data_IF_758507401243
#
_entry.id   IF_758507401243
#
_cell.length_a   1.000
_cell.length_b   1.000
_cell.length_c   1.000
_cell.angle_alpha   90.00
_cell.angle_beta   90.00
_cell.angle_gamma   90.00
#
_symmetry.space_group_name_H-M   'P 1'
#
loop_
_entity.id
_entity.type
_entity.pdbx_description
1 polymer ?
#
# COMPACT_ATOMS: atom_id res chain seq x y z
N UNK A 1 20.16 -7.90 -11.04
CA UNK A 1 19.15 -7.77 -9.84
C UNK A 1 19.43 -6.96 -9.01
N UNK A 2 20.75 -6.29 -9.13
CA UNK A 2 20.99 -5.24 -8.08
C UNK A 2 20.27 -4.04 -8.58
N UNK A 3 19.88 -3.60 -10.24
CA UNK A 3 19.61 -2.32 -10.66
C UNK A 3 17.78 -2.30 -10.43
N UNK A 4 16.88 -3.58 -10.62
CA UNK A 4 15.74 -4.07 -10.00
C UNK A 4 15.72 -3.31 -8.70
N UNK A 5 15.96 -4.26 -7.72
CA UNK A 5 16.45 -3.96 -6.34
C UNK A 5 16.16 -2.44 -6.29
N UNK A 6 17.46 -1.93 -6.73
CA UNK A 6 17.39 -0.36 -6.34
C UNK A 6 16.05 0.33 -7.08
N UNK A 7 16.19 -0.58 -8.24
CA UNK A 7 14.68 0.50 -8.69
C UNK A 7 13.26 0.57 -7.70
N UNK A 8 13.27 -1.05 -6.97
CA UNK A 8 11.90 -0.64 -6.11
C UNK A 8 11.97 -0.02 -4.93
N UNK A 9 13.23 0.56 -4.43
CA UNK A 9 13.83 1.29 -3.37
C UNK A 9 13.86 2.85 -3.75
N UNK A 10 14.28 3.01 -4.70
CA UNK A 10 14.26 4.28 -4.90
C UNK A 10 12.95 5.47 -4.73
N UNK A 11 12.32 4.73 -5.15
CA UNK A 11 10.90 5.80 -4.57
C UNK A 11 10.68 5.65 -3.32
N UNK A 12 10.88 4.75 -2.40
CA UNK A 12 10.64 5.09 -1.33
C UNK A 12 11.97 6.62 -0.72
N UNK A 13 13.20 6.27 -1.61
CA UNK A 13 13.85 7.63 -1.43
C UNK A 13 14.11 9.19 -1.78
N UNK A 14 12.98 8.74 -2.52
CA UNK A 14 12.52 10.10 -4.04
C UNK A 14 11.25 10.74 -2.96
N UNK A 15 10.24 9.62 -3.16
CA UNK A 15 8.74 10.04 -2.53
C UNK A 15 8.54 9.86 -1.66
N UNK A 16 9.49 9.67 -0.49
CA UNK A 16 9.22 9.76 1.02
C UNK A 16 8.82 10.94 1.56
N UNK A 17 9.16 12.12 1.09
CA UNK A 17 8.73 13.57 1.63
C UNK A 17 7.60 13.80 0.74
N UNK A 18 7.36 13.82 -0.64
CA UNK A 18 6.02 14.53 -0.99
C UNK A 18 4.84 13.27 -1.16
N UNK A 19 5.11 11.80 -0.76
CA UNK A 19 4.42 11.19 -0.52
C UNK A 19 3.36 11.40 0.80
N UNK A 20 3.86 11.70 1.87
CA UNK A 20 3.41 12.50 2.91
C UNK A 20 2.51 13.78 2.60
N UNK A 21 3.24 14.83 1.66
CA UNK A 21 2.54 15.71 1.23
C UNK A 21 1.23 15.59 0.84
N UNK A 22 1.09 14.61 -0.64
CA UNK A 22 -0.23 13.82 -1.29
C UNK A 22 -0.61 13.65 -0.14
N UNK A 23 -0.33 12.55 0.84
CA UNK A 23 -1.56 11.80 1.42
C UNK A 23 -2.20 12.85 2.21
N UNK A 24 -1.81 14.14 2.38
CA UNK A 24 -2.05 15.12 3.25
C UNK A 24 -3.08 16.31 2.52
N UNK A 25 -3.14 16.18 1.03
CA UNK A 25 -3.93 16.65 0.37
C UNK A 25 -5.48 15.99 0.31
N UNK A 26 -5.41 14.80 0.03
CA UNK A 26 -6.64 13.81 -0.55
C UNK A 26 -7.04 13.04 0.71
N UNK A 27 -8.45 12.67 0.62
CA UNK A 27 -8.82 11.79 0.99
C UNK A 27 -8.05 10.47 1.40
N UNK A 28 -7.36 9.78 3.07
CA UNK A 28 -6.73 8.42 3.11
C UNK A 28 -7.50 7.39 2.22
N UNK A 29 -8.24 7.24 2.13
CA UNK A 29 -9.53 6.30 1.42
C UNK A 29 -8.85 6.69 0.05
N UNK A 30 -9.36 7.64 -0.55
CA UNK A 30 -8.94 7.94 -2.15
C UNK A 30 -7.71 8.03 -2.45
N UNK A 31 -6.59 8.17 -1.47
CA UNK A 31 -4.89 7.61 -2.15
C UNK A 31 -5.23 6.48 -1.95
N UNK A 32 -5.63 5.29 -1.20
CA UNK A 32 -5.16 4.46 -1.07
C UNK A 32 -6.00 3.19 -2.23
N UNK A 33 -6.83 3.47 -2.28
CA UNK A 33 -7.30 3.01 -3.71
C UNK A 33 -7.18 3.44 -5.26
N UNK A 34 -6.45 4.62 -5.39
CA UNK A 34 -6.14 4.87 -6.51
C UNK A 34 -4.66 4.26 -6.53
N UNK A 35 -4.02 4.15 -5.57
CA UNK A 35 -2.87 3.24 -5.48
C UNK A 35 -2.64 2.46 -6.38
N UNK A 36 -3.92 1.27 -5.37
CA UNK A 36 -4.03 -0.16 -5.69
C UNK A 36 -4.65 0.08 -6.94
N UNK A 37 -5.31 0.91 -7.69
CA UNK A 37 -5.90 0.58 -9.16
C UNK A 37 -4.73 0.72 -9.42
N UNK A 38 -3.43 1.89 -9.70
CA UNK A 38 -2.67 2.07 -10.50
C UNK A 38 -1.49 1.46 -10.50
N UNK A 39 -1.48 0.54 -9.51
CA UNK A 39 -0.26 -1.03 -8.73
C UNK A 39 -0.97 -1.82 -10.02
N UNK A 40 -2.39 -2.62 -9.90
CA UNK A 40 -2.77 -3.71 -10.00
C UNK A 40 -2.60 -3.20 -11.85
N UNK A 41 -3.10 -1.90 -12.41
CA UNK A 41 -2.58 -1.73 -14.01
C UNK A 41 -1.63 -1.81 -14.33
N UNK A 42 -0.82 -1.51 -13.88
CA UNK A 42 0.69 -1.30 -13.60
C UNK A 42 1.23 -2.77 -13.94
N UNK A 43 1.13 -3.85 -13.04
CA UNK A 43 0.84 -5.24 -12.86
C UNK A 43 0.38 -5.94 -13.95
N UNK A 44 -0.40 -5.84 -14.71
CA UNK A 44 -1.12 -6.21 -15.96
C UNK A 44 -0.53 -5.90 -17.40
N UNK A 45 0.17 -4.88 -17.17
CA UNK A 45 1.14 -4.73 -18.37
C UNK A 45 2.21 -5.77 -18.30
N UNK A 46 2.70 -6.72 -17.63
CA UNK A 46 3.98 -7.50 -17.17
C UNK A 46 3.17 -8.91 -17.96
N UNK A 47 2.20 -9.43 -18.03
CA UNK A 47 1.65 -10.44 -18.62
C UNK A 47 1.45 -10.01 -20.25
N UNK A 48 0.87 -8.93 -20.02
CA UNK A 48 0.45 -7.94 -21.89
C UNK A 48 1.80 -8.43 -22.83
N UNK A 49 2.93 -7.80 -22.14
CA UNK A 49 3.83 -7.54 -22.78
C UNK A 49 5.00 -8.90 -23.00
N UNK A 50 4.65 -9.40 -22.20
CA UNK A 50 4.91 -11.48 -22.44
C UNK A 50 4.38 -11.94 -23.63
N UNK A 51 2.84 -11.90 -22.89
CA UNK A 51 2.55 -12.41 -24.81
C UNK A 51 2.53 -12.14 -25.74
N UNK A 52 2.67 -10.82 -26.00
CA UNK A 52 3.59 -9.57 -27.31
C UNK A 52 4.77 -10.10 -27.38
N UNK A 53 5.68 -10.56 -26.50
CA UNK A 53 7.14 -11.16 -26.47
C UNK A 53 8.02 -9.43 -26.69
N UNK A 54 7.08 -8.66 -26.25
CA UNK A 54 7.89 -6.86 -25.94
C UNK A 54 8.80 -7.27 -24.80
N UNK A 55 8.65 -7.88 -23.91
CA UNK A 55 8.97 -7.76 -22.38
C UNK A 55 10.35 -7.61 -22.53
N UNK A 56 10.71 -6.24 -22.06
CA UNK A 56 12.07 -5.94 -21.74
C UNK A 56 12.60 -5.84 -19.82
N UNK A 57 13.57 -6.17 -20.01
CA UNK A 57 14.58 -5.57 -18.61
C UNK A 57 13.88 -4.16 -17.91
N UNK A 58 13.90 -3.49 -19.40
CA UNK A 58 14.03 -1.45 -18.56
C UNK A 58 12.02 -1.64 -18.42
N UNK A 59 11.21 -2.42 -18.98
CA UNK A 59 9.40 -2.43 -18.81
C UNK A 59 9.67 -3.33 -17.57
N UNK A 60 10.31 -3.90 -17.23
CA UNK A 60 10.51 -4.98 -15.39
C UNK A 60 10.47 -3.38 -14.14
N UNK A 61 11.68 -2.80 -15.07
CA UNK A 61 12.00 -1.57 -14.09
C UNK A 61 11.17 -1.03 -13.97
N UNK A 62 10.54 -0.69 -14.83
CA UNK A 62 9.58 0.97 -15.19
C UNK A 62 8.04 0.51 -14.22
N UNK A 63 7.64 -1.07 -14.67
CA UNK A 63 6.82 -1.34 -13.63
C UNK A 63 6.72 -1.54 -12.15
N UNK A 64 8.18 -2.29 -11.84
CA UNK A 64 8.34 -2.15 -10.12
C UNK A 64 8.27 -0.67 -9.81
N UNK A 65 8.92 0.23 -10.62
CA UNK A 65 9.10 2.08 -9.71
C UNK A 65 7.78 2.27 -10.10
N UNK A 66 7.19 2.12 -10.50
CA UNK A 66 5.41 2.23 -10.45
C UNK A 66 4.94 2.09 -9.07
N UNK A 67 4.76 0.41 -9.10
CA UNK A 67 4.41 -0.12 -7.63
C UNK A 67 5.25 0.30 -6.67
N UNK A 68 6.21 0.02 -6.83
CA UNK A 68 7.36 0.67 -5.43
C UNK A 68 6.37 2.51 -4.97
N UNK A 69 6.30 3.08 -5.87
CA UNK A 69 5.83 4.42 -5.56
C UNK A 69 4.37 4.34 -5.30
N UNK A 70 3.69 3.54 -5.58
CA UNK A 70 2.15 3.20 -5.23
C UNK A 70 2.46 2.91 -3.57
N UNK A 71 3.50 2.03 -3.52
CA UNK A 71 3.36 1.20 -2.01
C UNK A 71 3.50 2.53 -0.67
N UNK A 72 4.48 3.45 -1.32
CA UNK A 72 4.94 4.73 -0.59
C UNK A 72 4.07 5.64 -0.34
N UNK A 73 2.73 5.90 -1.19
CA UNK A 73 1.83 6.44 -1.19
C UNK A 73 0.83 5.88 0.15
N UNK A 74 0.66 4.77 -0.53
CA UNK A 74 -0.44 3.77 0.57
C UNK A 74 -0.10 3.85 1.99
N UNK A 75 1.08 3.24 2.15
CA UNK A 75 1.93 3.41 3.77
C UNK A 75 1.97 4.94 4.12
N UNK A 76 2.03 5.83 3.83
CA UNK A 76 2.02 7.32 4.23
C UNK A 76 0.13 7.33 4.39
N UNK A 77 -0.96 6.84 3.70
CA UNK A 77 -1.95 7.07 4.20
C UNK A 77 -2.80 6.08 5.05
N UNK A 78 -1.91 4.66 5.17
CA UNK A 78 -2.68 4.15 6.05
C UNK A 78 -2.83 4.40 7.43
N UNK A 79 -1.40 4.60 7.93
CA UNK A 79 -1.76 5.56 9.70
C UNK A 79 -3.04 6.33 10.01
N UNK A 80 -3.49 7.24 8.76
CA UNK A 80 -4.05 8.28 8.90
C UNK A 80 -6.01 7.05 9.16
N UNK A 81 -6.15 6.30 8.05
CA UNK A 81 -7.19 5.29 7.93
C UNK A 81 -7.40 4.44 9.01
N UNK A 82 -6.50 4.03 10.03
CA UNK A 82 -6.40 3.47 10.96
C UNK A 82 -6.89 4.18 12.30
N UNK A 83 -6.66 5.39 12.49
CA UNK A 83 -7.04 5.86 13.70
C UNK A 83 -8.33 6.64 13.20
N UNK A 84 -9.02 6.46 12.23
CA UNK A 84 -10.40 6.24 11.58
C UNK A 84 -11.18 5.43 11.97
N UNK A 85 -11.05 4.30 12.26
CA UNK A 85 -11.46 2.95 12.10
C UNK A 85 -11.53 2.47 13.93
N UNK A 86 -10.38 2.70 13.96
CA UNK A 86 -9.94 1.75 15.74
C UNK A 86 -10.56 3.47 16.50
N UNK A 87 -10.82 2.37 17.91
CA UNK A 87 -10.74 3.07 19.47
C UNK A 87 -9.82 3.83 19.42
N UNK A 88 -9.59 4.74 20.31
CA UNK A 88 -8.05 5.34 21.20
C UNK A 88 -6.87 4.46 21.86
N UNK A 89 -8.03 3.81 22.58
CA UNK A 89 -7.07 2.72 23.37
C UNK A 89 -6.46 1.58 22.27
N UNK A 90 -6.98 1.21 21.44
CA UNK A 90 -6.33 0.52 20.72
C UNK A 90 -5.11 0.84 19.34
N UNK A 91 -4.71 1.83 19.28
CA UNK A 91 -4.15 2.70 18.68
C UNK A 91 -2.67 1.75 18.79
N UNK A 92 -2.14 1.12 19.85
CA UNK A 92 -0.94 0.37 20.01
C UNK A 92 -1.32 -0.95 19.44
N UNK A 93 -2.23 -1.56 19.78
CA UNK A 93 -2.57 -3.13 19.42
C UNK A 93 -2.86 -3.18 17.98
N UNK A 94 -3.80 -1.69 17.15
CA UNK A 94 -3.56 -1.65 15.73
C UNK A 94 -2.44 -1.72 15.21
N UNK A 95 -1.60 -1.07 15.33
CA UNK A 95 0.06 -0.85 14.93
C UNK A 95 0.93 -1.81 15.43
N UNK A 96 0.96 -2.02 16.31
CA UNK A 96 1.72 -3.52 16.20
C UNK A 96 1.07 -5.18 15.71
N UNK A 97 -0.08 -4.83 15.09
CA UNK A 97 -0.80 -5.91 13.80
C UNK A 97 -0.53 -5.63 12.58
N UNK A 98 -0.12 -3.99 12.16
CA UNK A 98 0.55 -3.92 10.91
C UNK A 98 1.62 -3.69 11.04
N UNK A 99 2.66 -3.74 12.07
CA UNK A 99 4.17 -4.31 11.99
C UNK A 99 4.19 -5.59 11.56
N UNK A 100 3.85 -6.65 12.37
CA UNK A 100 3.46 -8.15 12.58
C UNK A 100 2.90 -8.22 11.24
N UNK A 101 1.82 -7.89 10.53
CA UNK A 101 1.71 -8.40 9.22
C UNK A 101 2.87 -8.39 8.37
N UNK A 102 3.19 -6.78 8.46
CA UNK A 102 4.45 -6.43 7.01
C UNK A 102 5.45 -7.25 7.70
N UNK A 103 6.36 -7.31 8.61
CA UNK A 103 6.77 -8.72 9.17
C UNK A 103 6.80 -9.95 8.47
N UNK A 104 6.01 -10.16 8.60
CA UNK A 104 5.17 -11.60 8.01
C UNK A 104 5.26 -11.68 6.48
N UNK A 105 4.76 -10.84 5.84
CA UNK A 105 4.65 -10.72 4.63
C UNK A 105 6.13 -10.67 3.91
N UNK A 106 7.27 -9.62 4.62
CA UNK A 106 8.59 -9.60 4.35
C UNK A 106 9.38 -10.51 4.37
N UNK A 107 9.15 -11.76 5.30
CA UNK A 107 9.52 -12.87 5.57
C UNK A 107 8.86 -13.97 4.03
N UNK A 108 8.12 -14.10 4.47
CA UNK A 108 7.34 -15.14 3.60
C UNK A 108 6.71 -14.86 2.34
N UNK A 109 7.07 -13.50 1.57
CA UNK A 109 6.36 -13.11 0.60
C UNK A 109 7.50 -13.57 -0.36
N UNK A 110 8.91 -13.17 -0.55
CA UNK A 110 9.62 -13.47 -1.46
C UNK A 110 9.84 -15.24 -1.91
N UNK A 111 9.44 -16.31 -0.43
CA UNK A 111 9.95 -17.77 -0.63
C UNK A 111 8.07 -17.86 -1.46
N UNK A 112 7.13 -17.80 -0.94
CA UNK A 112 6.13 -18.05 -1.99
C UNK A 112 6.20 -17.29 -3.07
N UNK A 113 6.45 -16.16 -3.51
CA UNK A 113 6.40 -16.19 -4.70
C UNK A 113 7.85 -17.00 -5.80
N UNK A 114 8.84 -16.86 -4.99
CA UNK A 114 9.68 -17.59 -5.81
C UNK A 114 9.11 -19.27 -6.30
N UNK A 115 8.13 -19.93 -5.19
CA UNK A 115 7.66 -20.77 -5.58
C UNK A 115 6.11 -20.85 -6.72
N UNK A 116 5.87 -20.03 -6.69
CA UNK A 116 4.49 -19.66 -7.30
C UNK A 116 5.45 -19.53 -8.78
N UNK A 117 6.40 -18.83 -8.76
CA UNK A 117 6.63 -18.63 -10.48
C UNK A 117 7.12 -19.87 -10.59
N UNK A 118 8.12 -20.70 -9.94
CA UNK A 118 8.53 -22.28 -10.63
C UNK A 118 7.23 -22.88 -10.89
N UNK A 119 5.91 -22.92 -10.02
CA UNK A 119 5.28 -24.12 -9.87
C UNK A 119 4.71 -23.49 -11.38
N UNK A 120 4.05 -22.55 -12.06
CA UNK A 120 3.08 -22.14 -12.51
C UNK A 120 3.24 -21.07 -13.59
N UNK A 121 4.48 -20.37 -13.34
CA UNK A 121 4.85 -19.48 -14.31
C UNK A 121 4.90 -18.26 -13.74
N UNK A 122 6.25 -17.30 -13.92
CA UNK A 122 5.97 -15.62 -13.36
C UNK A 122 5.13 -14.66 -13.66
N UNK A 123 4.67 -15.32 -15.45
CA UNK A 123 3.61 -14.13 -15.96
C UNK A 123 2.01 -14.79 -15.16
N UNK A 124 2.10 -15.91 -14.31
CA UNK A 124 0.89 -16.07 -13.75
C UNK A 124 1.08 -15.65 -12.30
N UNK A 125 2.83 -15.93 -11.61
CA UNK A 125 2.63 -15.26 -10.43
C UNK A 125 2.43 -13.38 -10.38
N UNK A 126 2.50 -12.79 -11.50
CA UNK A 126 2.14 -11.34 -11.78
C UNK A 126 0.77 -10.93 -11.95
N UNK A 127 -0.23 -11.66 -12.43
CA UNK A 127 -1.34 -11.77 -12.56
C UNK A 127 -2.08 -12.31 -10.99
N UNK A 128 -1.37 -13.00 -10.22
CA UNK A 128 -2.29 -13.50 -9.08
C UNK A 128 -2.13 -12.27 -7.73
N UNK A 129 -0.38 -10.90 -8.13
CA UNK A 129 -0.39 -10.24 -7.70
C UNK A 129 -1.28 -8.76 -8.07
N UNK A 130 -1.61 -9.02 -9.60
CA UNK A 130 -2.33 -7.89 -9.93
C UNK A 130 -3.70 -8.02 -8.76
N UNK A 131 -4.22 -9.39 -9.40
CA UNK A 131 -5.52 -9.34 -8.37
C UNK A 131 -5.71 -9.45 -6.35
N UNK A 132 -4.44 -9.29 -6.33
CA UNK A 132 -4.37 -9.37 -5.03
C UNK A 132 -4.49 -7.36 -4.17
N UNK A 133 -3.98 -6.62 -5.59
CA UNK A 133 -4.27 -5.42 -5.02
C UNK A 133 -5.45 -4.82 -5.63
N UNK A 134 -6.44 -5.62 -6.58
CA UNK A 134 -7.89 -5.27 -7.04
C UNK A 134 -8.89 -6.06 -5.41
N UNK A 135 -8.52 -6.96 -4.94
CA UNK A 135 -9.07 -7.45 -4.10
C UNK A 135 -8.94 -6.34 -2.94
N UNK A 136 -8.33 -6.01 -2.47
CA UNK A 136 -7.16 -5.10 -1.51
C UNK A 136 -8.25 -3.52 -1.91
N UNK A 137 -8.18 -3.11 -2.70
CA UNK A 137 -9.31 -1.99 -3.50
C UNK A 137 -10.48 -2.37 -3.22
N UNK A 138 -11.23 -3.28 -3.14
CA UNK A 138 -12.80 -3.96 -2.85
C UNK A 138 -13.02 -3.65 -1.64
N UNK A 139 -12.05 -4.57 -0.94
CA UNK A 139 -12.17 -4.24 0.77
C UNK A 139 -12.04 -3.00 0.96
N UNK A 140 -10.97 -2.26 0.77
CA UNK A 140 -11.38 -0.64 1.41
C UNK A 140 -12.49 -0.02 1.13
N UNK A 141 -12.49 -0.42 -0.39
CA UNK A 141 -14.21 0.33 -0.70
C UNK A 141 -15.07 -0.14 0.35
N UNK A 142 -15.09 -1.35 0.68
CA UNK A 142 -15.75 -1.50 2.07
C UNK A 142 -16.32 -1.16 3.00
N UNK A 143 -15.33 -1.08 3.36
CA UNK A 143 -15.04 -0.11 4.61
C UNK A 143 -15.28 0.89 4.88
N UNK A 144 -16.67 0.86 5.71
CA UNK A 144 -16.66 2.42 6.17
C UNK A 144 -16.08 2.95 7.07
N UNK A 145 -15.29 3.96 7.08
CA UNK A 145 -15.09 4.82 7.90
C UNK A 145 -16.05 4.94 9.16
N UNK A 146 -15.26 4.36 10.34
CA UNK A 146 -16.54 5.69 11.48
C UNK A 146 -16.31 6.67 11.46
N UNK A 147 -17.25 7.34 11.11
CA UNK A 147 -17.46 8.81 10.47
C UNK A 147 -17.87 9.85 12.51
N UNK A 148 -16.79 8.69 13.89
CA UNK A 148 -17.35 9.56 14.89
C UNK A 148 -16.32 9.25 15.91
N UNK A 149 -15.01 8.67 15.58
CA UNK A 149 -13.97 9.05 16.79
C UNK A 149 -13.49 9.83 15.80
N UNK A 150 -12.88 10.72 15.28
CA UNK A 150 -12.60 11.68 15.24
C UNK A 150 -12.46 12.87 15.52
N UNK A 151 -14.17 12.66 15.67
CA UNK A 151 -15.35 13.98 16.39
C UNK A 151 -14.77 13.75 17.55
N UNK A 152 -14.80 12.57 18.10
CA UNK A 152 -14.61 12.56 19.99
C UNK A 152 -13.38 12.74 20.37
N UNK A 153 -12.59 12.46 19.75
CA UNK A 153 -11.03 12.92 19.97
C UNK A 153 -10.93 14.24 19.94
N UNK A 154 -10.83 14.63 18.92
CA UNK A 154 -11.28 16.64 18.83
C UNK A 154 -11.97 16.95 20.25
N UNK A 155 -12.91 16.83 20.55
CA UNK A 155 -13.91 17.22 21.07
C UNK A 155 -13.15 16.87 22.84
N UNK A 156 -12.72 15.61 22.97
CA UNK A 156 -11.72 15.39 24.41
C UNK A 156 -10.78 16.37 24.77
N UNK A 157 -10.26 16.32 23.12
CA UNK A 157 -8.83 16.86 23.72
C UNK A 157 -9.03 18.80 23.56
N UNK A 158 -10.43 19.45 23.32
CA UNK A 158 -10.87 20.96 23.14
C UNK A 158 -10.76 20.73 25.14
N UNK A 159 -12.05 20.01 25.52
CA UNK A 159 -12.32 19.69 26.88
C UNK A 159 -11.39 19.98 27.65
N UNK A 160 -10.06 19.06 27.69
CA UNK A 160 -9.40 18.94 28.42
C UNK A 160 -8.15 19.87 28.69
N UNK A 161 -8.42 20.54 27.36
CA UNK A 161 -7.62 21.97 27.42
C UNK A 161 -8.52 23.15 28.01
N UNK A 162 -9.60 22.76 27.85
CA UNK A 162 -10.04 24.15 28.41
C UNK A 162 -10.37 23.91 29.82
N UNK A 163 -10.27 22.65 30.58
CA UNK A 163 -10.52 22.65 31.75
C UNK A 163 -9.26 22.73 32.36
N UNK A 164 -7.74 23.24 31.50
CA UNK A 164 -6.52 23.30 31.86
C UNK A 164 -6.27 25.03 32.09
N UNK A 165 -7.30 25.40 32.09
CA UNK A 165 -7.09 27.35 32.18
C UNK A 165 -7.95 27.67 33.09
#
# INVERSE_FOLDING_TARGET
MGILAAASWSPWLILGLPAGALADRWSPRTTMIVSDLVAAAAAATVPLLWVTGTLTLAALIAVAFVIGSCAVVFRAALPRLVIRVVDAEQFGTANSMLYATESASTIVGPGLAGLIAQAVSAALGVLLDAVSFLVSAVCLARTRPAGRASDHAVAVLEDSFLQRI
#
